data_IF_991785216601
#
_entry.id   IF_991785216601
#
_cell.length_a   1.000
_cell.length_b   1.000
_cell.length_c   1.000
_cell.angle_alpha   90.00
_cell.angle_beta   90.00
_cell.angle_gamma   90.00
#
_symmetry.space_group_name_H-M   'P 1'
#
loop_
_entity.id
_entity.type
_entity.pdbx_description
1 polymer ?
#
# COMPACT_ATOMS: atom_id res chain seq x y z
N UNK A 1 12.80 19.45 1.76
CA UNK A 1 11.90 18.35 1.92
C UNK A 1 11.29 17.90 0.65
N UNK A 2 11.21 16.72 0.20
CA UNK A 2 9.89 16.29 -1.12
C UNK A 2 9.13 15.92 -0.32
N UNK A 3 7.57 16.52 -0.83
CA UNK A 3 6.75 16.62 -0.24
C UNK A 3 5.90 15.40 0.00
N UNK A 4 5.70 15.49 1.04
CA UNK A 4 4.40 13.64 1.60
C UNK A 4 3.88 13.39 1.07
N UNK A 5 4.17 11.94 0.16
CA UNK A 5 3.36 11.44 -0.92
C UNK A 5 2.40 10.07 0.05
N UNK A 6 1.36 10.31 -0.07
CA UNK A 6 0.26 8.96 0.40
C UNK A 6 -0.16 8.65 -0.63
N UNK A 7 -0.80 6.99 -0.85
CA UNK A 7 -1.13 6.45 -1.31
C UNK A 7 -2.49 5.76 -1.06
N UNK A 8 -3.45 6.83 -0.89
CA UNK A 8 -5.15 6.61 0.10
C UNK A 8 -6.00 5.79 -0.95
N UNK A 9 -5.73 6.77 -2.15
CA UNK A 9 -6.52 5.94 -3.08
C UNK A 9 -6.11 5.94 -4.17
N UNK A 10 -6.97 5.55 -5.35
CA UNK A 10 -6.49 5.62 -7.07
C UNK A 10 -7.45 6.49 -7.72
N UNK A 11 -8.48 6.75 -7.18
CA UNK A 11 -9.20 7.53 -8.02
C UNK A 11 -8.98 9.13 -8.42
N UNK A 12 -8.13 9.44 -7.30
CA UNK A 12 -7.13 11.14 -7.68
C UNK A 12 -6.01 10.90 -9.08
N UNK A 13 -5.68 9.67 -9.36
CA UNK A 13 -4.71 9.36 -10.15
C UNK A 13 -5.01 9.11 -11.49
N UNK A 14 -4.22 10.36 -12.49
CA UNK A 14 -4.42 10.23 -13.39
C UNK A 14 -3.69 9.04 -14.40
N UNK A 15 -4.36 8.98 -15.90
CA UNK A 15 -3.97 8.02 -16.58
C UNK A 15 -2.25 7.87 -16.92
N UNK A 16 -1.91 9.14 -16.80
CA UNK A 16 -0.26 9.26 -17.22
C UNK A 16 0.43 8.61 -15.76
N UNK A 17 0.15 9.13 -14.44
CA UNK A 17 1.03 8.55 -13.49
C UNK A 17 0.28 7.14 -13.08
N UNK A 18 -0.62 6.51 -12.96
CA UNK A 18 -1.13 4.79 -13.24
C UNK A 18 -0.15 4.12 -14.15
N UNK A 19 0.23 4.93 -15.62
CA UNK A 19 0.92 4.08 -15.87
C UNK A 19 2.51 4.04 -15.12
N UNK A 20 2.67 5.19 -15.05
CA UNK A 20 4.23 5.64 -14.47
C UNK A 20 4.44 4.96 -13.81
N UNK A 21 3.32 4.67 -12.27
CA UNK A 21 3.50 3.56 -11.27
C UNK A 21 3.46 2.20 -12.02
N UNK A 22 2.52 1.29 -12.95
CA UNK A 22 2.58 0.47 -13.24
C UNK A 22 4.17 -0.10 -14.05
N UNK A 23 4.75 0.67 -14.94
CA UNK A 23 5.74 0.73 -15.15
C UNK A 23 7.23 0.60 -14.21
N UNK A 24 7.05 1.22 -13.12
CA UNK A 24 8.16 1.07 -12.01
C UNK A 24 7.53 -0.54 -11.23
N UNK A 25 6.73 -1.12 -11.43
CA UNK A 25 6.02 -2.17 -10.39
C UNK A 25 6.55 -3.10 -11.61
N UNK A 26 6.60 -3.08 -12.86
CA UNK A 26 6.90 -3.77 -14.19
C UNK A 26 8.78 -4.20 -13.83
N UNK A 27 9.11 -3.03 -13.53
CA UNK A 27 10.39 -3.01 -13.17
C UNK A 27 11.40 -3.43 -11.91
N UNK A 28 9.99 -3.14 -11.10
CA UNK A 28 10.57 -3.94 -9.56
C UNK A 28 10.28 -5.50 -10.03
N UNK A 29 9.11 -6.01 -10.46
CA UNK A 29 8.94 -7.45 -10.77
C UNK A 29 10.65 -7.93 -11.86
N UNK A 30 11.43 -7.43 -12.32
CA UNK A 30 11.69 -7.62 -13.04
C UNK A 30 13.03 -8.21 -12.47
N UNK A 31 13.67 -7.45 -11.43
CA UNK A 31 14.66 -7.12 -10.23
C UNK A 31 13.97 -8.36 -9.62
N UNK A 32 13.38 -8.18 -9.32
CA UNK A 32 12.48 -9.39 -8.20
C UNK A 32 13.08 -10.93 -8.53
N UNK A 33 12.77 -11.25 -10.10
CA UNK A 33 12.79 -12.29 -10.32
C UNK A 33 14.34 -12.25 -11.01
N UNK A 34 15.12 -11.44 -11.19
CA UNK A 34 16.62 -11.36 -11.20
C UNK A 34 17.05 -12.07 -10.25
N UNK A 35 18.36 -13.00 -10.57
CA UNK A 35 19.33 -13.22 -9.63
C UNK A 35 19.80 -12.33 -8.33
N UNK A 36 19.65 -10.94 -8.42
CA UNK A 36 20.00 -9.88 -7.11
C UNK A 36 18.63 -9.66 -6.51
N UNK A 37 18.09 -10.07 -7.00
CA UNK A 37 16.41 -10.26 -5.88
C UNK A 37 15.81 -9.05 -4.98
N UNK A 38 16.80 -8.07 -4.98
CA UNK A 38 17.04 -7.14 -3.75
C UNK A 38 17.65 -5.94 -4.45
N UNK A 39 17.17 -5.13 -3.70
CA UNK A 39 17.63 -2.89 -3.76
C UNK A 39 17.35 -2.83 -2.28
N UNK A 40 18.44 -1.83 -2.55
CA UNK A 40 18.62 -1.09 -1.17
C UNK A 40 18.34 0.67 -1.23
N UNK A 41 16.92 0.70 -2.21
CA UNK A 41 16.17 2.72 -2.27
C UNK A 41 15.59 2.88 -1.55
N UNK A 42 15.21 1.46 -0.10
CA UNK A 42 14.75 2.15 1.24
C UNK A 42 16.02 1.69 2.17
N UNK A 43 16.82 1.74 2.04
CA UNK A 43 18.00 0.96 3.60
C UNK A 43 17.89 2.39 4.08
N UNK A 44 17.43 3.77 3.89
CA UNK A 44 17.68 4.39 5.36
C UNK A 44 16.37 4.92 5.79
N UNK A 45 15.36 4.17 5.55
CA UNK A 45 13.58 4.05 5.43
C UNK A 45 13.42 3.02 6.92
N UNK A 46 12.50 3.33 7.21
CA UNK A 46 11.45 2.71 8.36
C UNK A 46 9.98 2.18 8.09
N UNK A 47 9.40 1.16 7.93
CA UNK A 47 8.02 0.64 7.64
C UNK A 47 7.36 0.20 8.61
N UNK A 48 6.68 0.51 8.79
CA UNK A 48 5.54 -0.13 10.26
C UNK A 48 4.66 -0.64 9.34
N UNK A 49 4.06 -1.56 9.68
CA UNK A 49 2.58 -2.57 9.18
C UNK A 49 1.88 -1.80 10.11
N UNK A 50 0.85 -1.54 10.55
CA UNK A 50 -0.51 -1.31 10.96
C UNK A 50 -1.59 -1.96 10.80
N UNK A 51 -2.39 -2.95 10.97
CA UNK A 51 -3.04 -3.91 10.49
C UNK A 51 -4.27 -3.96 11.63
N UNK A 52 -5.67 -3.42 11.87
CA UNK A 52 -6.43 -3.70 12.76
C UNK A 52 -6.95 -4.71 12.25
N UNK A 53 -7.29 -5.25 10.43
CA UNK A 53 -7.96 -5.99 10.18
C UNK A 53 -6.94 -7.45 9.90
N UNK A 54 -7.17 -8.42 10.07
CA UNK A 54 -6.56 -9.42 9.62
C UNK A 54 -6.30 -9.71 8.28
N UNK A 55 -5.06 -10.07 7.80
CA UNK A 55 -4.68 -10.07 6.65
C UNK A 55 -3.39 -10.63 6.18
N UNK A 56 -3.11 -12.13 5.98
CA UNK A 56 -1.71 -12.85 5.78
C UNK A 56 -1.18 -12.00 4.37
N UNK A 57 -2.04 -12.59 3.35
CA UNK A 57 -1.43 -12.22 1.77
C UNK A 57 -1.08 -10.80 2.21
N UNK A 58 -1.89 -9.98 2.02
CA UNK A 58 -1.74 -8.30 2.14
C UNK A 58 -0.20 -8.21 2.90
N UNK A 59 -0.28 -8.48 4.34
CA UNK A 59 0.45 -8.14 5.50
C UNK A 59 2.42 -8.56 4.72
N UNK A 60 1.75 -10.27 4.56
CA UNK A 60 3.24 -10.74 3.72
C UNK A 60 3.59 -10.03 3.03
N UNK A 61 2.86 -9.57 1.82
CA UNK A 61 3.07 -9.00 0.40
C UNK A 61 4.17 -7.39 1.10
N UNK A 62 3.66 -6.71 1.57
CA UNK A 62 4.15 -5.24 2.31
C UNK A 62 5.35 -5.66 2.66
N UNK A 63 5.50 -6.78 3.92
CA UNK A 63 7.01 -6.80 4.57
C UNK A 63 7.70 -7.50 3.49
N UNK A 64 7.25 -8.31 2.54
CA UNK A 64 8.17 -8.84 1.41
C UNK A 64 8.85 -8.15 0.69
N UNK A 65 8.18 -6.73 0.09
CA UNK A 65 8.70 -5.71 -0.80
C UNK A 65 9.35 -4.84 0.22
N UNK A 66 8.88 -4.38 1.62
CA UNK A 66 10.30 -3.57 2.33
C UNK A 66 11.36 -4.08 2.46
N UNK A 67 11.44 -5.70 2.71
CA UNK A 67 12.79 -6.46 2.66
C UNK A 67 13.68 -6.24 1.41
N UNK A 68 12.80 -6.52 0.67
CA UNK A 68 13.11 -6.00 -1.43
C UNK A 68 13.74 -4.90 -1.27
N UNK A 69 13.41 -3.81 -0.92
CA UNK A 69 13.43 -2.85 -0.85
C UNK A 69 14.89 -2.23 -0.18
N UNK A 70 15.48 -3.18 0.94
CA UNK A 70 16.00 -2.81 1.88
C UNK A 70 15.77 -1.84 2.97
N UNK A 71 14.41 -1.86 3.46
CA UNK A 71 13.76 -0.62 4.59
C UNK A 71 14.30 -1.86 5.67
N UNK A 72 14.20 -0.86 7.02
CA UNK A 72 13.88 -1.48 8.44
C UNK A 72 12.59 -1.42 8.48
N UNK A 73 12.02 -2.92 8.91
CA UNK A 73 10.76 -2.90 9.43
C UNK A 73 10.51 -2.38 10.84
N UNK A 74 9.61 -1.67 11.55
CA UNK A 74 9.34 -1.20 12.89
C UNK A 74 7.63 -2.73 12.68
N UNK A 75 8.59 -3.80 13.70
CA UNK A 75 6.69 -4.43 13.89
C UNK A 75 6.50 -3.94 15.44
N UNK A 76 4.74 -3.96 14.91
CA UNK A 76 3.67 -3.14 15.71
C UNK A 76 2.82 -4.45 15.66
N UNK A 77 2.40 -5.05 16.36
CA UNK A 77 1.34 -5.88 16.56
C UNK A 77 -0.39 -5.15 17.59
N UNK A 78 -1.14 -4.72 16.98
CA UNK A 78 -1.88 -3.82 17.09
C UNK A 78 -3.07 -4.49 17.86
N UNK A 79 -2.96 -5.76 18.32
CA UNK A 79 -3.73 -6.69 19.14
C UNK A 79 -2.74 -6.82 20.59
N UNK A 80 -1.55 -6.86 21.01
CA UNK A 80 -0.55 -6.63 22.14
C UNK A 80 -0.34 -5.08 22.69
N UNK A 81 -1.27 -4.31 21.70
CA UNK A 81 -0.42 -2.81 21.80
C UNK A 81 -1.77 -1.83 22.56
N UNK A 82 -0.90 -1.16 22.88
CA UNK A 82 -2.30 0.24 23.59
C UNK A 82 -3.15 0.14 23.24
N UNK A 83 -3.68 0.15 21.59
CA UNK A 83 -4.75 -0.28 20.71
C UNK A 83 -6.02 -0.84 21.77
N UNK A 84 -5.50 -1.67 22.27
CA UNK A 84 -6.77 -2.51 23.06
C UNK A 84 -7.37 -1.78 24.18
N UNK A 85 -6.98 -1.10 24.64
CA UNK A 85 -6.65 -0.08 25.94
C UNK A 85 -7.30 1.31 25.55
N UNK A 86 -8.11 1.58 23.88
CA UNK A 86 -8.66 2.56 23.80
C UNK A 86 -7.50 3.31 23.20
N UNK A 87 -6.32 3.60 22.64
CA UNK A 87 -5.68 4.56 21.73
C UNK A 87 -5.92 4.69 20.93
N UNK A 88 -6.33 5.76 19.82
CA UNK A 88 -6.32 6.50 19.16
C UNK A 88 -5.54 6.36 17.52
N UNK A 89 -6.08 6.32 16.95
CA UNK A 89 -5.53 5.61 15.72
C UNK A 89 -4.49 6.79 14.86
N UNK A 90 -5.20 8.20 15.50
CA UNK A 90 -4.02 9.16 15.47
C UNK A 90 -3.03 9.12 16.14
N UNK A 91 -2.89 8.76 17.90
CA UNK A 91 -2.07 9.14 18.81
C UNK A 91 -1.39 7.64 18.17
N UNK A 92 -1.48 6.29 18.14
CA UNK A 92 -0.99 5.30 17.37
C UNK A 92 0.07 5.54 16.41
N UNK A 93 0.05 6.29 15.40
CA UNK A 93 0.77 6.80 14.51
C UNK A 93 1.60 8.07 14.43
N UNK A 94 1.19 8.66 15.16
CA UNK A 94 2.45 10.12 15.79
C UNK A 94 2.96 8.91 16.97
N UNK A 95 2.67 8.07 17.42
CA UNK A 95 3.74 7.17 18.41
C UNK A 95 4.81 6.78 17.52
N UNK A 96 4.39 5.86 16.22
CA UNK A 96 5.03 5.59 15.43
C UNK A 96 6.05 6.33 14.70
N UNK A 97 5.90 7.55 14.14
CA UNK A 97 6.55 8.52 13.96
C UNK A 97 7.13 8.93 15.22
N UNK A 98 7.51 9.35 16.00
CA UNK A 98 8.13 9.42 17.38
C UNK A 98 9.08 8.26 17.13
N UNK A 99 8.92 6.87 17.17
CA UNK A 99 9.67 5.94 16.87
C UNK A 99 10.79 5.75 15.87
N UNK A 100 10.81 6.84 14.85
CA UNK A 100 10.84 6.74 13.73
C UNK A 100 10.88 6.30 12.25
N UNK A 101 9.39 5.77 11.78
CA UNK A 101 8.86 5.46 11.34
C UNK A 101 8.61 6.24 10.17
N UNK A 102 9.12 6.54 9.13
CA UNK A 102 8.95 7.27 7.42
C UNK A 102 7.70 6.75 6.79
N UNK A 103 7.22 5.43 7.03
CA UNK A 103 6.09 4.77 6.37
C UNK A 103 5.46 3.91 7.30
N UNK A 104 4.06 4.22 6.85
CA UNK A 104 3.02 3.19 7.47
C UNK A 104 2.23 2.87 6.62
N UNK A 105 2.17 1.26 6.44
CA UNK A 105 1.23 0.32 5.56
C UNK A 105 -0.24 0.23 6.92
N UNK A 106 -0.98 0.63 6.29
CA UNK A 106 -2.55 0.57 7.13
C UNK A 106 -3.14 0.16 6.60
N UNK A 107 -3.81 -1.19 7.28
CA UNK A 107 -5.09 -2.17 6.80
C UNK A 107 -5.94 -1.60 7.71
N UNK A 108 -7.49 -0.74 7.68
CA UNK A 108 -8.28 -1.14 8.86
C UNK A 108 -9.64 -1.53 8.24
N UNK A 109 -10.43 -2.08 9.70
CA UNK A 109 -11.98 -2.00 8.99
C UNK A 109 -12.97 -0.84 8.73
N UNK A 110 -12.78 0.31 8.98
CA UNK A 110 -13.04 1.49 8.92
C UNK A 110 -12.28 2.09 7.60
N UNK A 111 -13.82 2.73 6.56
CA UNK A 111 -13.57 3.47 5.37
C UNK A 111 -12.87 4.99 5.89
N UNK A 112 -11.77 5.69 5.26
CA UNK A 112 -11.36 7.23 5.62
C UNK A 112 -10.52 7.07 6.47
N UNK A 113 -9.79 5.54 7.28
CA UNK A 113 -8.85 5.60 8.59
C UNK A 113 -7.47 6.06 7.77
N UNK A 114 -7.33 5.94 6.52
CA UNK A 114 -5.85 5.88 6.23
C UNK A 114 -5.81 7.63 6.23
N UNK A 115 -7.16 8.03 5.49
CA UNK A 115 -6.79 9.45 5.40
C UNK A 115 -6.74 10.36 7.06
N UNK A 116 -7.47 9.42 7.98
CA UNK A 116 -7.31 10.34 9.38
C UNK A 116 -5.47 9.68 10.02
N UNK A 117 -4.51 8.87 9.53
CA UNK A 117 -3.93 8.72 9.68
C UNK A 117 -2.61 9.65 8.94
N UNK A 118 -3.33 9.44 7.61
CA UNK A 118 -2.04 11.03 6.65
C UNK A 118 -2.21 11.99 7.36
N UNK A 119 -2.98 12.62 8.28
CA UNK A 119 -3.48 14.07 8.67
C UNK A 119 -2.93 13.92 10.07
N UNK A 120 -2.37 12.40 10.28
CA UNK A 120 -1.70 12.97 12.10
C UNK A 120 -0.62 12.70 11.59
N UNK A 121 0.29 11.83 10.72
CA UNK A 121 1.68 11.06 10.88
C UNK A 121 2.10 12.08 9.78
N UNK A 122 3.73 12.52 10.21
CA UNK A 122 3.91 13.25 9.37
C UNK A 122 5.57 12.40 8.23
N UNK A 123 4.99 11.12 8.12
CA UNK A 123 5.75 10.55 7.13
C UNK A 123 4.61 10.09 5.86
N UNK A 124 4.82 9.20 5.53
CA UNK A 124 3.95 8.66 3.88
C UNK A 124 3.04 7.32 4.37
N UNK A 125 1.73 7.07 4.07
CA UNK A 125 0.76 6.28 4.20
C UNK A 125 0.49 5.35 2.98
N UNK A 126 0.54 4.22 3.24
CA UNK A 126 -0.05 3.16 2.20
C UNK A 126 -1.65 2.71 2.71
N UNK A 127 -2.70 2.80 1.94
CA UNK A 127 -3.50 2.30 2.36
C UNK A 127 -3.43 0.75 1.46
N UNK A 128 -3.67 -0.29 2.90
CA UNK A 128 -3.71 -1.39 2.56
C UNK A 128 -4.96 -2.16 2.38
N UNK A 129 -6.01 -1.47 2.39
CA UNK A 129 -7.79 -1.74 2.71
C UNK A 129 -8.33 -1.26 3.73
N UNK A 130 -9.10 -0.32 3.45
CA UNK A 130 -10.01 0.27 4.24
C UNK A 130 -11.64 0.33 4.37
N UNK A 131 -11.88 -1.57 5.05
CA UNK A 131 -13.05 -1.75 4.45
C UNK A 131 -13.81 -1.68 3.48
N UNK A 132 -14.75 -1.41 3.52
CA UNK A 132 -15.52 -1.30 1.64
C UNK A 132 -15.30 -0.29 0.96
N UNK A 133 -13.95 0.51 1.25
CA UNK A 133 -13.97 1.51 0.52
C UNK A 133 -12.75 1.56 -0.52
N UNK A 134 -12.09 1.49 -0.01
CA UNK A 134 -10.33 1.27 -1.39
C UNK A 134 -9.32 0.06 -1.09
N UNK A 135 -8.59 -0.32 -1.83
CA UNK A 135 -7.40 -1.40 -1.81
C UNK A 135 -6.38 -0.35 -2.69
N UNK A 136 -5.82 0.41 -3.03
CA UNK A 136 -5.23 1.33 -4.14
C UNK A 136 -4.22 0.18 -4.85
N UNK A 137 -3.27 -0.90 -3.80
CA UNK A 137 -2.45 -1.66 -4.31
C UNK A 137 -3.29 -2.75 -5.24
N UNK A 138 -4.37 -3.43 -4.88
CA UNK A 138 -5.02 -4.40 -5.27
C UNK A 138 -5.79 -3.64 -6.39
N UNK A 139 -5.86 -3.00 -6.65
CA UNK A 139 -6.88 -2.24 -7.78
C UNK A 139 -5.04 -1.84 -9.04
N UNK A 140 -4.35 -1.34 -8.87
CA UNK A 140 -3.24 -1.09 -9.34
C UNK A 140 -2.23 -2.36 -10.16
N UNK A 141 -2.95 -3.56 -8.99
CA UNK A 141 -2.10 -5.16 -9.36
C UNK A 141 -2.97 -5.55 -10.21
N UNK A 142 -4.71 -5.06 -10.24
CA UNK A 142 -5.94 -5.78 -11.21
C UNK A 142 -5.52 -4.78 -12.50
N UNK A 143 -5.09 -3.56 -12.44
CA UNK A 143 -5.03 -3.38 -13.65
C UNK A 143 -3.69 -3.73 -14.11
N UNK A 144 -2.61 -4.10 -13.74
CA UNK A 144 -1.33 -4.57 -14.39
C UNK A 144 -2.07 -5.76 -15.21
N UNK A 145 -2.73 -6.68 -14.36
CA UNK A 145 -3.22 -8.08 -15.07
C UNK A 145 -3.83 -7.59 -16.40
N UNK A 146 -5.24 -6.97 -16.55
CA UNK A 146 -5.98 -6.48 -17.13
C UNK A 146 -5.00 -5.82 -18.57
N UNK A 147 -3.94 -4.60 -18.19
CA UNK A 147 -3.71 -4.46 -19.35
C UNK A 147 -2.47 -5.61 -19.91
N UNK A 148 -1.77 -6.71 -19.02
CA UNK A 148 -1.12 -7.48 -19.90
C UNK A 148 -2.65 -9.03 -20.89
N UNK A 149 -3.06 -8.70 -20.20
CA UNK A 149 -3.87 -10.17 -21.07
C UNK A 149 -5.00 -9.35 -21.60
N UNK A 150 -5.87 -8.26 -21.71
CA UNK A 150 -6.60 -8.03 -22.26
C UNK A 150 -6.57 -6.44 -22.83
N UNK A 151 -6.01 -5.53 -22.58
CA UNK A 151 -5.48 -4.49 -23.30
C UNK A 151 -5.52 -4.62 -25.30
N UNK A 152 -5.60 -3.84 -25.81
CA UNK A 152 -5.46 -3.37 -27.30
C UNK A 152 -3.73 -3.39 -27.42
N UNK A 153 -3.34 -2.90 -28.51
CA UNK A 153 -1.18 -3.19 -29.08
C UNK A 153 -1.04 -2.10 -28.57
N UNK A 154 -2.13 -0.81 -28.00
CA UNK A 154 -1.66 0.83 -27.73
C UNK A 154 -1.91 0.51 -25.82
N UNK A 155 -1.66 -0.06 -25.74
CA UNK A 155 -2.20 -0.42 -24.24
C UNK A 155 -3.63 -0.42 -23.29
N UNK A 156 -4.57 0.41 -24.33
CA UNK A 156 -5.86 0.64 -24.22
C UNK A 156 -6.72 -0.18 -23.61
N UNK A 157 -7.63 -0.26 -22.54
CA UNK A 157 -8.69 -0.76 -21.89
C UNK A 157 -9.91 -0.54 -22.58
N UNK A 158 -9.81 0.42 -23.38
CA UNK A 158 -11.27 1.30 -23.96
C UNK A 158 -12.37 0.43 -24.71
N UNK A 159 -13.24 0.10 -24.23
CA UNK A 159 -14.40 -0.45 -24.98
C UNK A 159 -13.98 -2.49 -24.72
N UNK A 160 -13.05 -2.30 -23.50
CA UNK A 160 -13.62 -3.81 -22.69
C UNK A 160 -14.32 -4.19 -22.11
N UNK A 161 -15.21 -4.60 -21.85
CA UNK A 161 -15.80 -5.25 -20.64
C UNK A 161 -15.47 -6.50 -19.62
N UNK A 162 -15.74 -5.84 -18.58
CA UNK A 162 -15.43 -6.68 -16.94
C UNK A 162 -16.72 -6.87 -16.35
N UNK A 163 -16.31 -7.85 -16.15
CA UNK A 163 -17.43 -8.41 -15.64
C UNK A 163 -16.88 -8.97 -13.35
N UNK A 164 -16.91 -8.38 -12.63
CA UNK A 164 -16.54 -8.76 -11.54
C UNK A 164 -18.18 -9.80 -10.63
N UNK A 165 -17.68 -10.27 -10.37
CA UNK A 165 -18.58 -11.72 -9.56
C UNK A 165 -18.24 -12.48 -8.31
N UNK A 166 -19.10 -12.27 -7.53
CA UNK A 166 -18.57 -13.04 -6.02
C UNK A 166 -19.48 -11.48 -5.24
N UNK A 167 -19.06 -11.36 -3.96
CA UNK A 167 -19.77 -10.90 -2.99
C UNK A 167 -19.18 -9.62 -2.93
N UNK A 168 -20.18 -8.50 -3.14
CA UNK A 168 -19.32 -7.29 -3.65
C UNK A 168 -19.40 -6.24 -1.85
N UNK A 169 -20.44 -6.44 -1.15
CA UNK A 169 -20.46 -5.98 0.13
C UNK A 169 -19.32 -6.41 0.94
N UNK A 170 -18.15 -6.54 0.28
CA UNK A 170 -17.19 -6.47 1.37
C UNK A 170 -16.28 -5.61 1.33
#
# INVERSE_FOLDING_TARGET
>A
MAATQHLLDVDGLSWPELQRRLAVAEQMRAIRLSQAGRVNDLRDQSVAMLFYEASTRTRLSFVEAAHALGAHLIDFDVSSSSVGKGESLADTVRTLGALGATTIVLRHDRAGAPWLAAQAFGGHVLNAGDGWHAHPTQALLDLAVLIRHIAASDGSLAGRRIAILGDLQI
#
